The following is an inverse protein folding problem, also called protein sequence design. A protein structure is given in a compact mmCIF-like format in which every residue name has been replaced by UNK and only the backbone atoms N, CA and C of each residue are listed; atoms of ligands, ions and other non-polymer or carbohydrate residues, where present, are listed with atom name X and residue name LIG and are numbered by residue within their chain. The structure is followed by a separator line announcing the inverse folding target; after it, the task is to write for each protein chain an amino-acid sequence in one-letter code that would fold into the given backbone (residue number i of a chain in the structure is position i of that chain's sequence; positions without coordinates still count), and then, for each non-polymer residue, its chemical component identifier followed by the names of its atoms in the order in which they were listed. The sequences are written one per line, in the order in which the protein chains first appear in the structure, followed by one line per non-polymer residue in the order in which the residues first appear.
data_IF_615834334980
#
_entry.id   IF_615834334980
#
_cell.length_a   1.000
_cell.length_b   1.000
_cell.length_c   1.000
_cell.angle_alpha   90.00
_cell.angle_beta   90.00
_cell.angle_gamma   90.00
#
_symmetry.space_group_name_H-M   'P 1'
#
loop_
_entity.id
_entity.type
_entity.pdbx_description
1 polymer ?
#
# COMPACT_ATOMS: atom_id res chain seq x y z
N UNK A 1 -69.57 -88.04 0.62
CA UNK A 1 -70.97 -87.10 -0.44
C UNK A 1 -70.29 -85.58 -1.06
N UNK A 2 -70.13 -85.85 -2.28
CA UNK A 2 -69.68 -84.88 -3.52
C UNK A 2 -68.23 -83.94 -3.05
N UNK A 3 -67.49 -84.27 -3.60
CA UNK A 3 -66.82 -83.75 -5.03
C UNK A 3 -66.81 -82.13 -5.04
N UNK A 4 -65.28 -82.01 -5.54
CA UNK A 4 -64.76 -81.07 -7.14
C UNK A 4 -63.98 -79.70 -6.00
N UNK A 5 -62.71 -79.24 -6.43
CA UNK A 5 -61.67 -79.20 -7.33
C UNK A 5 -60.81 -77.97 -7.44
N UNK A 6 -59.87 -78.50 -7.33
CA UNK A 6 -58.70 -77.46 -8.52
C UNK A 6 -58.08 -76.39 -7.83
N UNK A 7 -56.87 -76.57 -8.67
CA UNK A 7 -55.39 -75.44 -8.15
C UNK A 7 -54.91 -74.67 -7.04
N UNK A 8 -53.46 -74.55 -6.85
CA UNK A 8 -51.82 -74.63 -7.70
C UNK A 8 -51.23 -74.45 -6.61
N UNK A 9 -49.92 -75.37 -6.98
CA UNK A 9 -48.59 -75.35 -6.90
C UNK A 9 -47.89 -74.62 -5.40
N UNK A 10 -47.33 -75.52 -4.81
CA UNK A 10 -45.87 -76.62 -4.71
C UNK A 10 -44.62 -75.43 -4.26
N UNK A 11 -44.03 -75.63 -3.54
CA UNK A 11 -42.32 -75.31 -3.14
C UNK A 11 -41.81 -75.43 -1.69
N UNK A 12 -41.41 -76.58 -1.35
CA UNK A 12 -40.53 -76.54 -0.21
C UNK A 12 -38.97 -76.31 -0.43
N UNK A 13 -38.40 -75.38 -0.23
CA UNK A 13 -36.72 -75.37 -0.68
C UNK A 13 -36.01 -75.69 0.13
N UNK A 14 -34.97 -76.31 -0.14
CA UNK A 14 -33.78 -76.77 1.52
C UNK A 14 -33.30 -75.38 1.62
N UNK A 15 -32.62 -75.07 2.31
CA UNK A 15 -31.80 -73.83 2.77
C UNK A 15 -29.94 -74.62 2.03
N UNK A 16 -30.02 -74.02 0.99
CA UNK A 16 -28.82 -74.38 -0.23
C UNK A 16 -27.35 -74.09 1.01
N UNK A 17 -26.59 -75.07 0.99
CA UNK A 17 -25.16 -75.27 1.31
C UNK A 17 -24.12 -74.07 1.02
N UNK A 18 -24.62 -72.71 0.50
CA UNK A 18 -24.72 -71.80 0.01
C UNK A 18 -24.88 -70.57 1.15
N UNK A 19 -26.06 -71.09 1.62
CA UNK A 19 -26.14 -69.73 3.06
C UNK A 19 -25.26 -70.19 4.26
N UNK A 20 -25.07 -71.79 4.18
CA UNK A 20 -24.15 -72.19 5.83
C UNK A 20 -22.88 -71.04 5.16
N UNK A 21 -22.25 -71.77 4.49
CA UNK A 21 -21.21 -70.60 3.86
C UNK A 21 -21.26 -69.18 3.89
N UNK A 22 -21.63 -68.40 3.30
CA UNK A 22 -21.87 -67.07 4.16
C UNK A 22 -22.26 -66.87 5.69
N UNK A 23 -22.89 -67.74 6.40
CA UNK A 23 -23.60 -67.32 7.72
C UNK A 23 -21.65 -67.99 8.60
N UNK A 24 -20.95 -68.83 8.24
CA UNK A 24 -19.73 -69.07 8.48
C UNK A 24 -18.56 -67.89 8.13
N UNK A 25 -18.44 -67.48 6.82
CA UNK A 25 -18.31 -65.94 6.83
C UNK A 25 -17.93 -65.20 7.30
N UNK A 26 -19.33 -64.27 7.69
CA UNK A 26 -20.23 -63.82 8.25
C UNK A 26 -19.54 -63.43 9.81
N UNK A 27 -19.70 -65.19 10.47
CA UNK A 27 -18.95 -65.17 12.05
C UNK A 27 -17.72 -64.83 12.01
N UNK A 28 -16.85 -65.76 11.00
CA UNK A 28 -15.66 -65.22 10.99
C UNK A 28 -15.06 -64.08 10.63
N UNK A 29 -16.15 -63.07 9.90
CA UNK A 29 -15.87 -61.70 10.14
C UNK A 29 -15.86 -61.01 11.04
N UNK A 30 -16.65 -61.49 12.51
CA UNK A 30 -17.15 -60.61 13.00
C UNK A 30 -15.97 -61.51 14.61
N UNK A 31 -15.24 -62.70 14.30
CA UNK A 31 -14.64 -63.00 15.38
C UNK A 31 -13.08 -62.50 15.10
N UNK A 32 -12.51 -61.62 14.11
CA UNK A 32 -11.30 -60.93 13.97
C UNK A 32 -11.07 -59.93 15.30
N UNK A 33 -10.37 -59.73 15.59
CA UNK A 33 -9.96 -59.31 16.71
C UNK A 33 -9.88 -57.60 16.14
N UNK A 34 -10.57 -57.18 16.75
CA UNK A 34 -10.96 -55.23 16.60
C UNK A 34 -9.53 -54.85 16.75
N UNK A 35 -8.47 -54.96 16.10
CA UNK A 35 -7.01 -54.15 15.73
C UNK A 35 -7.63 -52.87 15.76
N UNK A 36 -7.49 -52.26 16.60
CA UNK A 36 -7.51 -50.60 16.89
C UNK A 36 -6.53 -50.06 16.37
N UNK A 37 -7.03 -50.27 14.68
CA UNK A 37 -5.91 -49.21 13.75
C UNK A 37 -6.33 -47.72 14.58
N UNK A 38 -5.06 -47.12 14.97
CA UNK A 38 -5.04 -45.71 14.98
C UNK A 38 -4.91 -45.18 13.65
N UNK A 39 -5.97 -44.65 12.73
CA UNK A 39 -6.21 -44.26 11.90
C UNK A 39 -5.85 -43.35 11.62
N UNK A 40 -4.59 -42.87 10.44
CA UNK A 40 -4.24 -41.20 10.12
C UNK A 40 -4.96 -40.01 10.25
N UNK A 41 -4.74 -39.14 10.98
CA UNK A 41 -5.75 -38.37 10.97
C UNK A 41 -5.14 -36.86 9.83
N UNK A 42 -6.01 -36.75 8.79
CA UNK A 42 -5.66 -35.62 7.95
C UNK A 42 -6.37 -33.88 9.07
N UNK A 43 -5.54 -32.78 8.95
CA UNK A 43 -5.56 -31.26 9.31
C UNK A 43 -5.83 -30.41 7.87
N UNK A 44 -6.77 -29.69 7.91
CA UNK A 44 -6.81 -28.98 6.62
C UNK A 44 -7.26 -27.48 7.24
N UNK A 45 -6.80 -26.71 6.95
CA UNK A 45 -7.16 -25.08 7.42
C UNK A 45 -6.66 -24.17 6.56
N UNK A 46 -7.61 -23.44 6.24
CA UNK A 46 -7.34 -22.36 4.89
C UNK A 46 -6.88 -20.56 5.81
N UNK A 47 -6.55 -19.85 5.22
CA UNK A 47 -5.86 -18.96 5.68
C UNK A 47 -5.96 -17.71 4.80
N UNK A 48 -6.54 -16.61 4.72
CA UNK A 48 -6.46 -15.40 3.79
C UNK A 48 -5.99 -14.45 4.82
N UNK A 49 -4.71 -13.68 3.73
CA UNK A 49 -4.47 -12.54 4.10
C UNK A 49 -5.00 -11.43 2.98
N UNK A 50 -4.92 -10.21 4.00
CA UNK A 50 -5.70 -9.18 2.86
C UNK A 50 -4.03 -8.14 3.10
N UNK A 51 -4.03 -8.11 1.89
CA UNK A 51 -2.27 -7.36 1.39
C UNK A 51 -3.18 -6.01 1.55
N UNK A 52 -2.03 -5.08 2.03
CA UNK A 52 -1.94 -3.82 1.59
C UNK A 52 -1.80 -2.92 0.77
N UNK A 53 -1.76 -1.90 0.23
CA UNK A 53 -1.32 -1.18 -0.76
C UNK A 53 0.60 -1.68 -1.61
N UNK A 54 1.03 -1.45 -0.48
CA UNK A 54 2.28 -1.73 -1.03
C UNK A 54 3.05 -3.28 -0.99
N UNK A 55 1.80 -4.24 -0.70
CA UNK A 55 2.65 -5.37 -0.45
C UNK A 55 2.76 -6.57 -1.95
N UNK A 56 3.33 -7.24 -1.80
CA UNK A 56 3.74 -7.95 -3.23
C UNK A 56 3.04 -9.49 -3.01
N UNK A 57 2.65 -10.08 -3.80
CA UNK A 57 2.38 -11.73 -4.13
C UNK A 57 3.27 -12.50 -3.14
N UNK A 58 4.70 -11.92 -3.28
CA UNK A 58 5.85 -12.88 -2.45
C UNK A 58 5.66 -12.74 -0.88
N UNK A 59 5.42 -11.79 -0.91
CA UNK A 59 5.05 -11.00 0.91
C UNK A 59 3.86 -11.86 1.60
N UNK A 60 2.66 -11.51 0.46
CA UNK A 60 1.67 -12.22 0.96
C UNK A 60 1.63 -13.87 1.02
N UNK A 61 2.10 -14.52 0.00
CA UNK A 61 2.68 -15.88 0.24
C UNK A 61 3.04 -16.45 1.35
N UNK A 62 4.15 -15.93 1.75
CA UNK A 62 5.33 -15.85 2.89
C UNK A 62 4.53 -15.62 4.43
N UNK A 63 3.86 -14.60 4.43
CA UNK A 63 2.80 -14.55 5.72
C UNK A 63 1.76 -15.55 5.61
N UNK A 64 0.93 -16.01 4.71
CA UNK A 64 0.15 -16.81 4.60
C UNK A 64 0.50 -18.18 4.85
N UNK A 65 1.70 -18.94 4.36
CA UNK A 65 2.47 -19.94 5.02
C UNK A 65 3.30 -20.07 6.32
N UNK A 66 3.38 -18.92 6.96
CA UNK A 66 3.67 -18.87 8.34
C UNK A 66 2.62 -19.09 8.99
N UNK A 67 1.59 -18.47 8.79
CA UNK A 67 0.08 -18.52 9.88
C UNK A 67 -0.19 -19.48 9.71
N UNK A 68 -0.68 -20.45 8.50
CA UNK A 68 -1.06 -21.62 8.21
C UNK A 68 -0.44 -23.15 9.01
N UNK A 69 1.07 -22.72 8.54
CA UNK A 69 1.72 -23.53 9.60
C UNK A 69 1.46 -23.85 11.01
N UNK A 70 1.29 -22.19 11.73
CA UNK A 70 1.10 -21.76 12.80
C UNK A 70 -0.39 -23.01 13.29
N UNK A 71 -1.04 -22.42 12.61
CA UNK A 71 -2.87 -23.13 12.83
C UNK A 71 -2.72 -24.82 13.26
N UNK A 72 -1.98 -25.33 11.80
CA UNK A 72 -2.50 -26.31 11.79
C UNK A 72 -1.27 -27.34 12.78
N UNK A 73 0.02 -26.87 13.03
CA UNK A 73 0.49 -27.24 14.08
C UNK A 73 -0.30 -27.39 15.49
N UNK A 74 -0.83 -26.25 15.89
CA UNK A 74 -1.73 -26.12 17.25
C UNK A 74 -2.64 -27.09 17.25
N UNK A 75 -3.65 -27.48 16.03
CA UNK A 75 -4.98 -28.33 15.85
C UNK A 75 -4.10 -29.79 16.01
N UNK A 76 -2.56 -30.11 15.67
CA UNK A 76 -2.00 -31.43 16.08
C UNK A 76 -2.09 -31.49 17.17
N UNK A 77 -0.67 -30.54 18.03
CA UNK A 77 -0.66 -30.10 19.43
C UNK A 77 -1.92 -30.98 20.49
N UNK A 78 -3.35 -29.86 20.02
CA UNK A 78 -4.37 -30.29 20.58
C UNK A 78 -4.85 -32.10 20.47
N UNK A 79 -4.85 -32.12 19.24
CA UNK A 79 -5.45 -33.87 18.95
C UNK A 79 -4.29 -34.59 19.65
N UNK A 80 -3.45 -34.50 19.88
CA UNK A 80 -2.28 -35.08 20.28
C UNK A 80 -2.18 -35.55 21.71
N UNK A 81 -2.67 -34.62 22.02
CA UNK A 81 -2.49 -34.53 23.74
C UNK A 81 -3.78 -35.29 24.04
N UNK A 82 -5.15 -34.93 23.50
CA UNK A 82 -6.41 -35.59 23.43
C UNK A 82 -5.76 -37.60 23.53
N UNK A 83 -5.11 -37.52 22.92
CA UNK A 83 -4.85 -38.76 21.99
C UNK A 83 -3.89 -40.22 22.71
N UNK A 84 -2.99 -39.22 23.37
CA UNK A 84 -1.35 -39.57 23.36
C UNK A 84 -1.64 -40.02 25.68
N UNK A 85 -2.20 -41.29 25.54
CA UNK A 85 -2.40 -41.45 27.39
C UNK A 85 -0.71 -41.42 27.66
N UNK A 86 -0.32 -39.98 28.74
CA UNK A 86 0.54 -40.24 28.93
C UNK A 86 1.23 -40.89 29.98
N UNK A 87 1.66 -42.03 30.06
CA UNK A 87 2.91 -42.64 31.25
C UNK A 87 3.45 -42.05 31.19
N UNK A 88 3.43 -41.69 32.41
CA UNK A 88 4.84 -41.19 33.74
C UNK A 88 5.66 -40.21 33.59
N UNK A 89 5.23 -39.58 32.16
CA UNK A 89 6.38 -38.48 31.77
C UNK A 89 5.59 -37.16 31.40
N UNK A 90 4.74 -36.01 32.47
CA UNK A 90 4.46 -34.92 31.74
C UNK A 90 4.99 -34.25 30.52
N UNK A 91 4.83 -34.34 29.25
CA UNK A 91 5.07 -33.68 27.84
C UNK A 91 4.13 -32.35 27.82
N UNK A 92 4.42 -30.87 28.16
CA UNK A 92 3.66 -29.95 27.44
C UNK A 92 3.30 -29.84 26.13
N UNK A 93 2.29 -28.73 26.13
CA UNK A 93 1.80 -28.70 25.09
C UNK A 93 2.91 -28.13 23.98
N UNK A 94 3.08 -27.35 24.00
CA UNK A 94 4.52 -26.23 23.57
C UNK A 94 5.41 -27.54 23.06
N UNK A 95 5.72 -28.31 24.20
CA UNK A 95 6.83 -29.33 23.70
C UNK A 95 6.25 -30.43 22.60
N UNK A 96 5.24 -31.11 22.46
CA UNK A 96 4.28 -31.67 21.38
C UNK A 96 5.13 -31.05 20.01
N UNK A 97 4.24 -29.67 20.08
CA UNK A 97 4.01 -28.48 18.94
C UNK A 97 5.49 -28.95 18.35
N UNK A 98 6.36 -28.52 19.45
CA UNK A 98 8.20 -28.38 18.46
C UNK A 98 8.42 -29.75 18.07
N UNK A 99 8.09 -30.67 18.74
CA UNK A 99 8.81 -31.84 18.13
C UNK A 99 7.93 -32.57 16.60
N UNK A 100 6.75 -32.21 16.75
CA UNK A 100 6.07 -32.72 15.57
C UNK A 100 6.24 -31.67 14.62
N UNK A 101 6.77 -30.42 14.54
CA UNK A 101 7.29 -29.78 13.38
C UNK A 101 8.29 -30.05 12.64
N UNK A 102 9.41 -30.96 13.12
CA UNK A 102 9.95 -31.32 12.24
C UNK A 102 9.65 -32.75 11.89
N UNK A 103 8.66 -33.25 12.44
CA UNK A 103 7.72 -34.84 11.68
C UNK A 103 6.97 -34.86 10.95
N UNK A 104 6.22 -33.69 10.66
CA UNK A 104 4.90 -33.40 10.07
C UNK A 104 5.04 -32.75 8.52
N UNK A 105 4.62 -33.37 7.58
CA UNK A 105 5.05 -32.83 6.31
C UNK A 105 3.65 -31.42 5.48
N UNK A 106 3.79 -30.27 5.29
CA UNK A 106 2.69 -29.54 5.55
C UNK A 106 2.49 -29.40 3.63
N UNK A 107 1.38 -29.87 3.18
CA UNK A 107 0.88 -30.49 1.26
C UNK A 107 0.12 -28.62 1.07
N UNK A 108 0.56 -28.50 0.19
CA UNK A 108 -0.41 -26.94 -0.47
C UNK A 108 -1.50 -27.65 -1.35
N UNK A 109 -2.63 -27.14 -0.60
CA UNK A 109 -4.03 -28.01 -1.41
C UNK A 109 -4.39 -26.38 -2.70
N UNK A 110 -4.32 -25.30 -2.09
CA UNK A 110 -4.83 -24.84 -3.00
C UNK A 110 -4.67 -23.25 -2.70
N UNK A 111 -3.62 -22.43 -3.72
CA UNK A 111 -3.19 -21.16 -3.34
C UNK A 111 -3.83 -20.64 -4.65
N UNK A 112 -4.50 -19.47 -3.90
CA UNK A 112 -4.87 -18.25 -4.85
C UNK A 112 -4.49 -16.46 -4.51
N UNK A 113 -4.79 -16.00 -5.35
CA UNK A 113 -3.95 -14.40 -5.17
C UNK A 113 -5.14 -13.55 -6.42
N UNK A 114 -5.80 -12.96 -5.54
CA UNK A 114 -6.75 -11.89 -7.04
C UNK A 114 -5.92 -10.08 -6.41
N UNK A 115 -5.11 -10.08 -6.32
CA UNK A 115 -4.53 -8.27 -5.68
C UNK A 115 -4.88 -7.99 -4.96
N UNK A 116 -5.59 -8.13 -3.87
CA UNK A 116 -6.29 -7.36 -2.95
C UNK A 116 -6.19 -8.93 -1.27
N UNK A 117 -6.46 -10.25 -1.81
CA UNK A 117 -6.39 -11.01 -1.38
C UNK A 117 -5.44 -12.28 -1.47
N UNK A 118 -5.00 -12.65 -0.25
CA UNK A 118 -4.29 -13.82 -0.85
C UNK A 118 -5.02 -15.27 0.14
N UNK A 119 -5.45 -16.16 -0.42
CA UNK A 119 -6.19 -17.77 0.17
C UNK A 119 -5.04 -18.81 -0.39
N UNK A 120 -4.56 -19.15 1.00
CA UNK A 120 -3.96 -20.58 0.76
C UNK A 120 -4.57 -21.82 2.09
N UNK A 121 -4.52 -23.23 1.22
CA UNK A 121 -5.30 -23.55 1.90
C UNK A 121 -4.06 -25.02 1.20
N UNK A 122 -4.48 -25.39 2.89
CA UNK A 122 -2.80 -26.68 3.04
C UNK A 122 -3.27 -27.43 4.22
N UNK A 123 -2.28 -28.57 3.91
CA UNK A 123 -3.16 -29.96 4.87
C UNK A 123 -2.10 -30.58 5.56
N UNK A 124 -1.77 -31.13 6.73
CA UNK A 124 -1.11 -31.86 7.50
C UNK A 124 -1.55 -33.13 7.41
N UNK A 125 -1.20 -34.32 7.61
CA UNK A 125 -1.22 -35.47 7.76
C UNK A 125 -0.39 -35.84 9.13
N UNK A 126 -1.60 -36.53 10.35
CA UNK A 126 -0.50 -37.04 11.59
C UNK A 126 -1.42 -38.07 11.69
N UNK A 127 -0.43 -39.15 11.94
CA UNK A 127 -0.34 -40.39 12.44
C UNK A 127 0.15 -40.59 13.76
N UNK A 128 -0.64 -40.69 14.74
CA UNK A 128 -0.30 -40.67 16.31
C UNK A 128 0.85 -41.49 16.86
N UNK A 129 0.64 -42.66 16.12
CA UNK A 129 1.80 -44.01 16.36
C UNK A 129 3.06 -43.34 15.87
N UNK A 130 3.27 -43.34 14.45
CA UNK A 130 4.65 -42.20 14.36
C UNK A 130 4.96 -41.16 14.94
N UNK A 131 4.09 -40.43 14.64
CA UNK A 131 4.64 -39.18 16.06
C UNK A 131 5.28 -39.70 17.19
N UNK A 132 4.16 -40.71 18.02
CA UNK A 132 4.94 -41.06 19.22
C UNK A 132 5.87 -41.77 19.31
N UNK A 133 5.63 -42.76 18.29
CA UNK A 133 7.08 -43.58 17.61
C UNK A 133 8.56 -42.26 17.36
N UNK A 134 7.93 -41.49 16.96
CA UNK A 134 9.56 -40.44 16.39
C UNK A 134 9.47 -39.31 17.28
N UNK A 135 8.88 -39.19 18.51
CA UNK A 135 8.98 -38.43 19.75
C UNK A 135 9.78 -38.76 20.74
N UNK A 136 9.65 -40.35 20.99
CA UNK A 136 10.73 -41.27 21.15
C UNK A 136 11.50 -41.70 20.89
N UNK A 137 12.06 -42.21 19.91
CA UNK A 137 13.08 -42.01 19.27
C UNK A 137 14.20 -40.70 19.37
N UNK A 138 13.50 -39.87 19.20
CA UNK A 138 14.35 -38.29 19.44
C UNK A 138 14.61 -37.67 20.85
N UNK A 139 13.60 -38.22 21.55
CA UNK A 139 14.48 -37.98 23.57
C UNK A 139 14.99 -39.09 24.11
N UNK A 140 15.31 -40.34 23.34
CA UNK A 140 16.09 -41.56 23.31
C UNK A 140 17.34 -41.07 22.67
N UNK A 141 17.88 -40.30 22.23
CA UNK A 141 18.86 -39.60 21.09
C UNK A 141 19.28 -38.02 21.85
N UNK A 142 20.03 -38.23 22.83
CA UNK A 142 20.49 -36.98 23.34
C UNK A 142 20.86 -35.73 22.68
N UNK A 143 21.99 -36.35 21.72
CA UNK A 143 22.55 -35.25 20.65
C UNK A 143 21.58 -34.30 19.30
N UNK A 144 20.42 -35.24 19.30
CA UNK A 144 19.43 -34.95 18.65
C UNK A 144 18.28 -34.04 19.34
N UNK A 145 17.98 -34.05 19.98
CA UNK A 145 17.26 -33.38 21.36
C UNK A 145 18.34 -31.87 21.06
N UNK A 146 19.35 -32.12 21.42
CA UNK A 146 19.99 -30.66 21.91
C UNK A 146 20.28 -30.22 20.40
N UNK A 147 20.01 -30.99 19.27
CA UNK A 147 19.90 -30.10 18.28
C UNK A 147 18.75 -29.66 17.59
N UNK A 148 17.40 -30.03 17.92
CA UNK A 148 16.59 -29.52 17.65
C UNK A 148 16.15 -28.48 18.69
N UNK A 149 16.57 -28.44 19.94
CA UNK A 149 16.74 -27.34 20.55
C UNK A 149 17.45 -25.91 20.36
N UNK A 150 18.31 -26.22 19.55
CA UNK A 150 19.30 -25.51 18.79
C UNK A 150 18.67 -24.68 17.48
N UNK A 151 18.31 -25.61 17.14
CA UNK A 151 17.18 -25.58 15.69
C UNK A 151 15.95 -24.93 16.30
N UNK A 152 15.09 -24.71 17.12
CA UNK A 152 14.14 -23.99 17.42
C UNK A 152 14.61 -22.45 17.80
N UNK A 153 15.77 -22.30 18.38
CA UNK A 153 16.22 -20.55 18.47
C UNK A 153 16.49 -20.56 17.76
N UNK A 154 17.50 -21.37 16.73
CA UNK A 154 17.63 -20.36 15.05
C UNK A 154 16.48 -19.90 14.39
N UNK A 155 15.18 -21.14 14.20
CA UNK A 155 14.31 -20.75 13.88
C UNK A 155 13.78 -19.51 14.34
N UNK A 156 13.49 -18.77 15.51
CA UNK A 156 12.83 -18.05 16.71
C UNK A 156 13.55 -16.78 16.31
N UNK A 157 14.81 -16.77 16.23
CA UNK A 157 15.99 -15.56 15.98
C UNK A 157 15.55 -15.68 14.52
N UNK A 158 15.61 -16.44 13.65
CA UNK A 158 15.57 -15.94 11.99
C UNK A 158 14.31 -15.87 11.67
N UNK A 159 13.01 -15.53 12.72
CA UNK A 159 11.68 -15.46 12.90
C UNK A 159 11.41 -13.57 13.13
N UNK A 160 12.40 -13.47 13.82
CA UNK A 160 12.41 -12.23 14.78
C UNK A 160 13.47 -11.33 13.83
N UNK A 161 14.08 -11.65 12.62
CA UNK A 161 14.77 -10.94 11.94
C UNK A 161 14.10 -10.52 10.79
N UNK A 162 13.10 -11.44 10.58
CA UNK A 162 12.44 -11.14 9.31
C UNK A 162 11.34 -10.23 9.68
N UNK A 163 10.73 -10.01 10.95
CA UNK A 163 10.29 -9.18 11.62
C UNK A 163 10.75 -7.85 11.57
N UNK A 164 12.06 -7.68 11.64
CA UNK A 164 13.04 -6.52 12.06
C UNK A 164 13.18 -5.99 9.91
N UNK A 165 13.28 -6.80 9.34
CA UNK A 165 13.11 -6.54 8.00
C UNK A 165 12.40 -6.12 7.75
N UNK A 166 10.78 -6.43 7.91
CA UNK A 166 9.86 -6.41 7.31
C UNK A 166 9.76 -4.76 7.59
N UNK A 167 9.35 -4.40 9.06
CA UNK A 167 9.48 -2.96 9.43
C UNK A 167 10.46 -2.28 8.83
N UNK A 168 11.86 -2.41 8.67
CA UNK A 168 13.05 -1.64 7.73
C UNK A 168 12.53 -1.44 6.34
N UNK A 169 11.69 -2.90 5.57
CA UNK A 169 11.13 -2.17 4.61
C UNK A 169 10.38 -1.31 4.51
N UNK A 170 9.26 -1.08 5.13
CA UNK A 170 8.37 0.13 5.52
C UNK A 170 8.63 0.70 5.78
N UNK A 171 9.94 0.97 6.12
CA UNK A 171 10.15 2.74 6.80
C UNK A 171 10.76 2.64 5.39
N UNK A 172 11.66 2.17 4.79
CA UNK A 172 12.13 2.35 3.60
C UNK A 172 11.30 2.82 2.12
N UNK A 173 10.04 2.46 2.17
CA UNK A 173 8.82 2.53 1.38
C UNK A 173 8.75 3.97 2.31
N UNK A 174 8.48 3.89 3.34
CA UNK A 174 7.73 5.36 3.42
C UNK A 174 8.68 6.77 3.10
N UNK A 175 9.76 6.27 3.64
CA UNK A 175 10.88 7.53 2.88
C UNK A 175 11.03 7.81 1.81
N UNK A 176 10.68 6.37 0.56
CA UNK A 176 11.05 6.90 -0.77
C UNK A 176 9.63 7.28 -1.49
N UNK A 177 8.51 7.17 -0.90
CA UNK A 177 7.38 8.41 -0.68
C UNK A 177 7.47 9.54 -0.26
N UNK A 178 7.80 10.21 0.44
CA UNK A 178 8.71 11.15 1.21
C UNK A 178 9.68 12.17 0.06
N UNK A 179 10.77 11.45 -0.17
CA UNK A 179 11.58 11.49 -1.16
C UNK A 179 11.23 11.96 -3.06
N UNK A 180 10.09 11.37 -3.39
CA UNK A 180 9.12 11.44 -4.76
C UNK A 180 8.51 12.45 -4.51
N UNK A 181 7.59 12.81 -3.34
CA UNK A 181 6.76 13.98 -3.56
C UNK A 181 7.86 14.85 -3.19
N UNK A 182 8.77 15.10 -2.18
CA UNK A 182 10.02 16.32 -2.39
C UNK A 182 10.84 16.52 -4.20
N UNK A 183 10.84 15.09 -4.72
CA UNK A 183 11.38 15.47 -6.02
C UNK A 183 10.12 15.98 -6.94
N UNK A 184 9.02 15.98 -6.45
CA UNK A 184 7.62 16.22 -7.80
C UNK A 184 7.83 17.48 -7.40
N UNK A 185 7.72 17.88 -5.83
CA UNK A 185 7.88 19.39 -5.87
C UNK A 185 8.84 20.24 -6.29
N UNK A 186 9.94 19.75 -6.17
CA UNK A 186 11.15 20.64 -6.78
C UNK A 186 11.59 20.13 -8.65
N UNK A 187 10.42 19.67 -9.19
CA UNK A 187 10.04 19.80 -10.47
C UNK A 187 9.16 20.55 -10.88
N UNK A 188 8.05 20.84 -10.00
CA UNK A 188 7.17 21.77 -10.19
C UNK A 188 8.03 22.88 -10.36
N UNK A 189 8.52 23.67 -9.25
CA UNK A 189 8.91 24.89 -9.10
C UNK A 189 10.03 25.03 -10.51
N UNK A 190 11.01 23.96 -10.53
CA UNK A 190 11.98 24.14 -11.88
C UNK A 190 11.35 24.57 -13.38
N UNK A 191 10.74 23.70 -13.17
CA UNK A 191 9.19 23.69 -14.75
C UNK A 191 8.70 25.24 -14.69
N UNK A 192 8.22 25.86 -13.17
CA UNK A 192 7.64 27.16 -13.45
C UNK A 192 8.63 28.46 -13.53
N UNK A 193 10.19 28.28 -13.45
CA UNK A 193 11.12 29.14 -13.52
C UNK A 193 11.40 29.26 -15.33
N UNK A 194 11.35 27.92 -15.83
CA UNK A 194 11.58 28.35 -17.13
C UNK A 194 10.24 28.48 -18.02
N UNK A 195 9.25 28.25 -17.15
CA UNK A 195 7.98 28.66 -18.05
C UNK A 195 8.09 30.64 -17.98
N UNK A 196 8.52 30.65 -16.77
CA UNK A 196 8.35 32.56 -16.33
C UNK A 196 9.86 32.89 -17.18
N UNK A 197 10.87 32.75 -17.47
CA UNK A 197 11.75 32.77 -17.96
C UNK A 197 11.27 32.84 -19.71
N UNK A 198 10.80 32.02 -19.92
CA UNK A 198 9.99 31.96 -21.32
C UNK A 198 9.16 33.06 -21.92
N UNK A 199 8.29 32.94 -20.92
CA UNK A 199 7.30 34.50 -20.70
C UNK A 199 8.19 35.93 -20.65
N UNK A 200 9.24 35.95 -20.18
CA UNK A 200 9.83 37.14 -19.88
C UNK A 200 10.50 37.48 -21.33
N UNK A 201 10.88 36.66 -22.22
CA UNK A 201 11.39 36.54 -24.03
C UNK A 201 10.17 36.83 -24.56
N UNK A 202 9.28 35.89 -24.71
CA UNK A 202 8.18 36.14 -25.15
C UNK A 202 7.47 37.71 -25.50
N UNK A 203 8.08 38.63 -23.88
CA UNK A 203 7.32 40.25 -23.84
C UNK A 203 8.60 40.61 -24.83
N UNK A 204 9.82 40.50 -24.15
CA UNK A 204 11.06 41.33 -25.14
C UNK A 204 11.09 40.96 -26.73
N UNK A 205 10.42 40.25 -27.05
CA UNK A 205 10.03 39.78 -28.48
C UNK A 205 8.65 40.20 -29.22
N UNK A 206 8.09 41.01 -28.01
CA UNK A 206 6.74 41.37 -28.57
C UNK A 206 5.21 40.84 -28.95
N UNK A 207 5.87 39.29 -28.46
CA UNK A 207 4.32 38.47 -28.49
C UNK A 207 3.80 38.76 -27.13
N UNK A 208 3.45 39.54 -27.06
CA UNK A 208 2.71 39.84 -25.62
C UNK A 208 1.97 39.30 -25.41
N UNK A 209 0.70 38.63 -26.15
CA UNK A 209 -0.45 37.25 -26.15
C UNK A 209 -0.10 36.31 -25.69
N UNK A 210 1.22 35.78 -25.82
CA UNK A 210 1.59 34.08 -25.69
C UNK A 210 2.45 34.32 -24.30
N UNK A 211 3.05 35.72 -24.47
CA UNK A 211 3.65 36.21 -22.50
C UNK A 211 2.58 35.81 -21.56
N UNK A 212 1.23 36.72 -21.97
CA UNK A 212 0.43 36.15 -20.92
C UNK A 212 -0.23 35.51 -20.54
N UNK A 213 -0.07 34.27 -21.87
CA UNK A 213 -0.98 33.11 -21.09
C UNK A 213 0.47 32.39 -20.66
N UNK A 214 1.79 32.40 -20.92
CA UNK A 214 2.58 31.67 -20.24
C UNK A 214 2.57 31.67 -18.88
N UNK A 215 2.48 33.33 -18.40
CA UNK A 215 2.43 33.67 -17.07
C UNK A 215 1.16 33.38 -16.46
N UNK A 216 0.16 33.24 -16.88
CA UNK A 216 -1.04 32.78 -16.49
C UNK A 216 -0.65 31.31 -16.03
N UNK A 217 -0.24 30.23 -16.54
CA UNK A 217 0.11 29.01 -16.02
C UNK A 217 1.29 29.47 -15.14
N UNK A 218 2.15 30.13 -15.10
CA UNK A 218 3.30 30.72 -14.20
C UNK A 218 2.97 30.59 -12.84
N UNK A 219 1.61 31.83 -12.96
CA UNK A 219 1.06 31.78 -11.61
C UNK A 219 0.20 30.95 -10.75
N UNK A 220 -0.64 30.31 -11.77
CA UNK A 220 -1.47 28.74 -11.59
C UNK A 220 -0.48 28.16 -10.24
N UNK A 221 0.68 27.80 -10.99
CA UNK A 221 1.20 26.72 -10.33
C UNK A 221 2.50 26.78 -9.44
N UNK A 222 2.80 28.26 -9.30
CA UNK A 222 3.54 28.84 -8.49
C UNK A 222 3.73 30.50 -8.36
N UNK A 223 2.67 31.17 -7.73
CA UNK A 223 2.21 32.15 -7.85
C UNK A 223 3.28 32.81 -7.07
N UNK A 224 4.39 33.78 -7.80
CA UNK A 224 5.57 34.62 -7.65
C UNK A 224 5.17 36.51 -8.09
N UNK A 225 5.43 37.13 -6.79
CA UNK A 225 5.26 38.81 -7.26
C UNK A 225 6.16 38.75 -8.30
N UNK A 226 7.21 38.50 -9.00
CA UNK A 226 7.99 38.65 -10.00
C UNK A 226 7.02 38.11 -11.69
N UNK A 227 6.02 36.90 -11.59
CA UNK A 227 5.29 36.90 -12.50
C UNK A 227 4.04 37.59 -12.41
N UNK A 228 3.54 38.38 -11.78
CA UNK A 228 2.10 39.13 -11.63
C UNK A 228 3.42 40.63 -12.20
N UNK A 229 4.27 40.85 -11.93
CA UNK A 229 4.91 41.93 -12.34
C UNK A 229 5.65 41.45 -14.07
N UNK A 230 5.71 40.63 -14.08
CA UNK A 230 5.67 40.92 -15.58
C UNK A 230 4.39 41.09 -16.56
N UNK A 231 3.59 39.84 -16.15
CA UNK A 231 1.76 40.19 -16.60
C UNK A 231 1.33 41.31 -16.10
N UNK A 232 1.64 42.18 -15.58
CA UNK A 232 1.27 43.59 -15.24
C UNK A 232 1.82 44.43 -15.82
N UNK A 233 2.96 44.11 -16.96
CA UNK A 233 3.82 44.86 -18.20
C UNK A 233 3.01 44.42 -19.33
N UNK A 234 3.24 43.17 -19.44
CA UNK A 234 2.80 42.54 -20.43
C UNK A 234 1.00 43.23 -20.65
N UNK A 235 0.34 43.40 -19.97
CA UNK A 235 -0.78 43.46 -19.92
C UNK A 235 -1.03 45.07 -19.88
N UNK A 236 -0.09 46.01 -19.03
CA UNK A 236 0.09 47.94 -19.88
C UNK A 236 0.51 47.81 -21.38
N UNK A 237 1.27 46.82 -21.82
CA UNK A 237 1.70 46.94 -23.39
C UNK A 237 0.58 46.10 -24.20
N UNK A 238 -0.03 45.62 -24.21
CA UNK A 238 -1.48 45.04 -24.75
C UNK A 238 -2.62 45.90 -24.80
N UNK A 239 -2.58 47.43 -23.39
CA UNK A 239 -3.61 48.13 -23.47
C UNK A 239 -4.84 47.55 -22.46
N UNK A 240 -4.59 46.79 -21.65
CA UNK A 240 -5.51 46.24 -20.27
C UNK A 240 -4.69 46.76 -19.13
N UNK A 241 -5.37 48.29 -19.17
CA UNK A 241 -4.69 48.81 -18.06
C UNK A 241 -5.26 48.45 -16.99
N UNK A 242 -6.30 47.95 -16.67
CA UNK A 242 -7.16 47.78 -15.80
C UNK A 242 -6.43 46.15 -14.72
N UNK A 243 -6.23 45.20 -15.94
CA UNK A 243 -5.81 44.23 -15.37
C UNK A 243 -3.90 44.26 -14.74
N UNK A 244 -3.29 45.61 -16.20
CA UNK A 244 -1.65 45.54 -15.29
C UNK A 244 -2.42 46.32 -13.52
N UNK A 245 -2.86 47.36 -13.50
CA UNK A 245 -2.93 48.05 -12.44
C UNK A 245 -3.72 46.59 -11.45
N UNK A 246 -4.07 45.87 -11.50
CA UNK A 246 -4.66 44.94 -10.81
C UNK A 246 -3.47 44.06 -10.43
N UNK A 247 -2.58 43.44 -11.12
CA UNK A 247 -1.30 42.44 -10.81
C UNK A 247 0.00 43.20 -9.93
N UNK A 248 -0.31 44.50 -10.76
CA UNK A 248 0.87 45.73 -10.09
C UNK A 248 0.87 45.59 -8.83
N UNK A 249 -0.48 46.20 -8.24
CA UNK A 249 -1.20 46.07 -6.82
C UNK A 249 -0.75 44.61 -5.98
N UNK A 250 -0.93 43.71 -6.55
CA UNK A 250 -0.52 42.70 -5.79
C UNK A 250 0.95 42.34 -5.79
N UNK A 251 1.92 43.10 -6.60
CA UNK A 251 3.48 43.02 -6.08
C UNK A 251 3.62 44.05 -5.15
N UNK A 252 2.75 45.10 -5.05
CA UNK A 252 3.32 46.33 -4.06
C UNK A 252 2.57 45.71 -3.19
N UNK A 253 1.88 44.99 -2.87
CA UNK A 253 1.19 44.42 -1.62
C UNK A 253 2.27 43.66 -0.62
N UNK A 254 3.43 42.60 -1.54
CA UNK A 254 4.59 42.58 -1.03
C UNK A 254 5.61 42.68 -1.42
N UNK A 255 6.03 44.22 -1.87
CA UNK A 255 7.13 44.48 -1.96
C UNK A 255 6.41 46.41 -2.23
N UNK A 256 6.28 46.75 -1.36
CA UNK A 256 5.84 48.47 -1.83
C UNK A 256 6.52 49.43 -2.37
N UNK A 257 7.74 49.15 -2.00
CA UNK A 257 8.62 50.23 -2.67
C UNK A 257 9.26 49.43 -3.73
N UNK A 258 8.91 48.44 -4.61
CA UNK A 258 9.20 48.25 -5.89
C UNK A 258 9.24 49.12 -6.69
N UNK A 259 10.45 49.65 -7.10
CA UNK A 259 10.16 51.00 -7.95
C UNK A 259 9.61 50.54 -9.46
N UNK A 260 10.06 49.42 -9.95
CA UNK A 260 9.46 48.76 -11.32
C UNK A 260 8.07 48.51 -10.99
N UNK A 261 7.55 48.31 -9.97
CA UNK A 261 5.76 48.14 -9.72
C UNK A 261 4.99 49.33 -9.61
N UNK A 262 5.90 50.10 -9.00
CA UNK A 262 5.01 51.58 -8.90
C UNK A 262 5.16 52.11 -10.41
N UNK A 263 6.23 52.43 -10.57
CA UNK A 263 5.83 53.13 -12.02
C UNK A 263 5.26 52.57 -13.46
N UNK A 264 5.27 50.98 -13.53
CA UNK A 264 4.47 50.38 -14.32
C UNK A 264 2.94 50.75 -14.24
N UNK A 265 3.05 50.84 -12.93
CA UNK A 265 0.97 50.90 -12.27
C UNK A 265 1.16 52.43 -12.69
N UNK A 266 1.70 53.31 -12.00
CA UNK A 266 1.59 54.81 -12.77
C UNK A 266 1.48 54.85 -14.06
N UNK A 267 2.04 54.31 -15.34
CA UNK A 267 2.08 54.57 -16.61
C UNK A 267 0.80 53.97 -17.00
N UNK A 268 0.18 52.98 -16.09
CA UNK A 268 -1.27 52.19 -16.46
C UNK A 268 -2.37 53.07 -16.42
N UNK A 269 -1.94 53.60 -14.64
CA UNK A 269 -2.97 54.63 -14.33
C UNK A 269 -3.33 55.76 -15.38
N UNK A 270 -1.68 56.58 -15.65
CA UNK A 270 -2.01 57.78 -16.93
C UNK A 270 -2.68 57.42 -18.17
N UNK A 271 -2.49 55.54 -18.75
CA UNK A 271 -3.05 55.49 -20.09
C UNK A 271 -4.63 54.75 -19.53
N UNK A 272 -5.36 54.78 -18.53
CA UNK A 272 -6.27 54.85 -18.22
C UNK A 272 -6.86 56.00 -17.58
N UNK A 273 -6.31 57.23 -18.00
CA UNK A 273 -7.16 58.66 -17.50
C UNK A 273 -6.98 58.98 -15.52
N UNK A 274 -6.20 57.72 -15.26
CA UNK A 274 -6.50 58.31 -13.67
C UNK A 274 -5.03 58.85 -13.46
N UNK A 275 -4.78 60.12 -13.89
CA UNK A 275 -3.74 61.15 -13.85
C UNK A 275 -2.78 61.66 -12.45
N UNK A 276 -3.87 61.58 -11.23
CA UNK A 276 -3.86 61.89 -9.34
C UNK A 276 -2.81 60.36 -9.49
N UNK A 277 -3.45 59.15 -9.55
CA UNK A 277 -2.96 57.67 -8.69
C UNK A 277 -1.51 58.02 -10.07
N UNK A 278 -2.04 58.10 -10.91
CA UNK A 278 -0.71 57.77 -11.91
C UNK A 278 0.87 58.40 -11.92
N UNK A 279 0.72 59.72 -11.55
CA UNK A 279 2.07 60.34 -10.95
C UNK A 279 2.09 60.42 -9.61
N UNK A 280 1.31 60.13 -8.60
CA UNK A 280 2.14 60.00 -7.57
C UNK A 280 2.68 58.73 -7.12
N UNK A 281 2.59 57.49 -7.98
CA UNK A 281 3.28 56.38 -7.95
C UNK A 281 4.50 56.54 -8.64
N UNK A 282 4.57 57.10 -10.13
CA UNK A 282 5.44 58.30 -10.78
C UNK A 282 6.64 58.51 -9.72
N UNK A 283 6.07 59.71 -9.37
CA UNK A 283 6.86 60.63 -8.47
C UNK A 283 7.26 59.83 -7.26
N UNK A 284 6.47 58.58 -6.37
CA UNK A 284 7.51 57.93 -5.48
C UNK A 284 8.18 56.79 -5.91
N UNK A 285 7.88 56.17 -7.32
CA UNK A 285 9.54 55.69 -7.86
C UNK A 285 10.63 56.97 -7.91
N UNK A 286 10.50 57.75 -8.03
CA UNK A 286 11.65 58.29 -8.73
C UNK A 286 12.06 59.15 -7.38
N UNK A 287 11.38 59.31 -6.49
CA UNK A 287 11.92 59.67 -4.99
C UNK A 287 12.85 57.90 -4.20
N UNK A 288 12.49 56.87 -4.92
CA UNK A 288 13.45 55.99 -4.30
C UNK A 288 14.60 56.10 -5.17
N UNK A 289 14.75 56.50 -6.04
CA UNK A 289 15.61 56.63 -7.13
C UNK A 289 15.87 55.36 -8.34
N UNK A 290 14.66 55.89 -8.67
CA UNK A 290 14.45 55.07 -10.41
C UNK A 290 14.83 56.21 -11.42
N UNK A 291 15.53 55.47 -12.45
CA UNK A 291 16.24 56.66 -13.07
C UNK A 291 15.22 56.71 -14.20
N UNK A 292 14.71 55.53 -14.81
CA UNK A 292 13.31 56.12 -15.57
C UNK A 292 12.25 56.68 -15.08
N UNK A 293 11.72 56.44 -13.73
CA UNK A 293 10.69 57.49 -13.35
C UNK A 293 10.77 59.15 -13.16
N UNK A 294 12.56 59.28 -13.12
CA UNK A 294 13.08 60.39 -12.88
C UNK A 294 13.23 61.00 -14.22
N UNK A 295 13.24 60.26 -15.25
CA UNK A 295 13.38 60.73 -16.82
C UNK A 295 11.43 60.99 -17.52
N UNK A 296 11.06 60.25 -17.04
CA UNK A 296 9.73 60.08 -17.63
C UNK A 296 9.10 61.03 -16.98
N UNK A 297 9.18 61.76 -15.41
CA UNK A 297 8.38 62.91 -15.42
C UNK A 297 9.27 64.23 -16.00
N UNK A 298 10.52 64.13 -16.20
CA UNK A 298 11.00 65.55 -17.15
C UNK A 298 10.81 65.23 -18.35
N UNK A 299 10.38 64.31 -18.69
CA UNK A 299 9.47 64.63 -20.20
C UNK A 299 7.92 64.69 -20.40
N UNK A 300 7.39 64.50 -19.04
CA UNK A 300 5.96 64.61 -19.01
C UNK A 300 6.22 65.92 -17.28
N UNK A 301 6.49 66.91 -17.53
CA UNK A 301 6.32 67.82 -16.68
C UNK A 301 4.97 68.37 -16.75
N UNK A 302 4.17 67.69 -16.12
CA UNK A 302 2.39 68.11 -15.87
C UNK A 302 2.75 69.63 -15.13
N UNK A 303 1.93 70.55 -15.54
CA UNK A 303 1.65 71.38 -14.82
C UNK A 303 2.02 71.39 -13.23
N UNK A 304 2.95 71.50 -13.07
CA UNK A 304 3.58 71.91 -11.69
C UNK A 304 2.33 72.95 -10.53
N UNK A 305 2.40 72.40 -9.51
CA UNK A 305 0.76 73.25 -9.29
C UNK A 305 1.62 74.46 -8.81
N UNK A 306 1.38 75.83 -10.00
CA UNK A 306 0.94 76.89 -9.49
C UNK A 306 -0.14 77.29 -8.65
N UNK A 307 -0.13 76.36 -7.28
CA UNK A 307 -1.01 76.68 -6.21
C UNK A 307 -0.55 77.97 -5.26
N UNK A 308 -0.76 78.96 -5.87
CA UNK A 308 -0.95 80.19 -4.42
C UNK A 308 -1.21 79.22 -3.37
N UNK A 309 -0.82 79.56 -2.35
CA UNK A 309 -1.35 80.47 -0.91
C UNK A 309 0.11 80.97 -0.33
#
# INVERSE_FOLDING_TARGET
MRLYDNNRMNGVGGVDMFTYRVIIMVLMILSLPFNSMATSREFIENYTYSAGESDSKLTCRMVSLIEIKRLLLEKIGTYLETRIEIKNFTIEKEEIVALTAGIVKLEILDEKWDGEKYSLTAKIEADPEEITKAINNLRNNQDKMENIQKLKTINDESIEQIREMQSRMQQLQSDLIKLNQDANANEGIRNAWGLYEKAVELRGSGKIKEAIEVLNTVIRNNSTHLAYLERGMAFLEAGNYDAAIADLTEVLKVQPNMRGALFHRGRAYMKSGNFGHGRRDIEKAAELNSGFAKKWLNEHPGRGGTGKR
#
